data_IF_431684339791
#
_entry.id   IF_431684339791
#
_cell.length_a   1.000
_cell.length_b   1.000
_cell.length_c   1.000
_cell.angle_alpha   90.00
_cell.angle_beta   90.00
_cell.angle_gamma   90.00
#
_symmetry.space_group_name_H-M   'P 1'
#
loop_
_entity.id
_entity.type
_entity.pdbx_description
1 polymer ?
#
# COMPACT_ATOMS: atom_id res chain seq x y z
N UNK A 1 -64.48 101.05 -28.17
CA UNK A 1 -63.95 99.07 -27.43
C UNK A 1 -62.53 99.65 -26.82
N UNK A 2 -62.58 99.69 -25.06
CA UNK A 2 -61.02 99.09 -24.53
C UNK A 2 -61.30 98.82 -23.52
N UNK A 3 -60.59 97.52 -22.98
CA UNK A 3 -60.92 96.55 -21.95
C UNK A 3 -59.78 97.31 -20.94
N UNK A 4 -60.40 97.42 -19.39
CA UNK A 4 -59.44 97.41 -18.13
C UNK A 4 -58.96 95.69 -18.18
N UNK A 5 -57.57 95.56 -17.72
CA UNK A 5 -57.57 94.80 -17.14
C UNK A 5 -56.34 95.10 -16.09
N UNK A 6 -56.89 94.15 -14.96
CA UNK A 6 -55.99 94.29 -13.51
C UNK A 6 -55.42 93.21 -13.45
N UNK A 7 -54.00 93.44 -12.80
CA UNK A 7 -53.09 92.42 -12.59
C UNK A 7 -53.58 92.18 -11.09
N UNK A 8 -53.65 90.79 -11.16
CA UNK A 8 -53.40 90.28 -9.80
C UNK A 8 -52.25 89.02 -9.82
N UNK A 9 -51.39 89.03 -9.17
CA UNK A 9 -50.09 87.98 -8.92
C UNK A 9 -50.52 87.16 -7.89
N UNK A 10 -50.95 85.60 -8.18
CA UNK A 10 -50.96 84.65 -7.40
C UNK A 10 -49.41 83.92 -7.29
N UNK A 11 -49.82 83.84 -5.69
CA UNK A 11 -48.22 83.28 -5.64
C UNK A 11 -48.54 81.21 -5.66
N UNK A 12 -47.99 80.78 -6.97
CA UNK A 12 -48.16 79.03 -6.69
C UNK A 12 -47.41 78.66 -6.04
N UNK A 13 -47.55 77.94 -4.67
CA UNK A 13 -46.47 77.32 -3.68
C UNK A 13 -46.29 75.47 -4.29
N UNK A 14 -45.53 75.33 -5.08
CA UNK A 14 -45.24 73.81 -5.39
C UNK A 14 -44.85 73.56 -3.90
N UNK A 15 -45.55 72.06 -3.70
CA UNK A 15 -45.53 71.05 -2.75
C UNK A 15 -44.47 69.58 -3.40
N UNK A 16 -43.39 69.94 -3.09
CA UNK A 16 -42.74 68.62 -3.48
C UNK A 16 -43.12 67.35 -3.02
N UNK A 17 -43.73 66.83 -3.47
CA UNK A 17 -43.76 65.33 -2.32
C UNK A 17 -42.31 64.33 -2.61
N UNK A 18 -41.73 64.33 -1.68
CA UNK A 18 -40.07 63.56 -1.70
C UNK A 18 -40.15 62.07 -1.26
N UNK A 19 -40.18 61.51 -2.89
CA UNK A 19 -40.78 60.48 -3.40
C UNK A 19 -39.45 59.74 -2.65
N UNK A 20 -39.39 58.80 -1.23
CA UNK A 20 -38.38 58.13 -0.85
C UNK A 20 -37.85 56.64 -2.31
N UNK A 21 -37.05 56.97 -3.08
CA UNK A 21 -36.71 55.54 -4.18
C UNK A 21 -35.86 54.74 -2.79
N UNK A 22 -36.78 54.36 -2.50
CA UNK A 22 -36.00 52.88 -1.73
C UNK A 22 -35.22 52.15 -2.53
N UNK A 23 -33.70 52.42 -2.19
CA UNK A 23 -32.69 51.61 -3.63
C UNK A 23 -33.02 49.65 -3.51
N UNK A 24 -33.37 49.30 -4.21
CA UNK A 24 -32.78 48.08 -4.50
C UNK A 24 -31.56 47.72 -3.68
N UNK A 25 -31.34 47.05 -2.83
CA UNK A 25 -29.69 46.29 -3.31
C UNK A 25 -30.24 45.35 -4.06
N UNK A 26 -29.42 45.43 -5.04
CA UNK A 26 -29.39 43.87 -5.53
C UNK A 26 -28.63 43.42 -4.36
N UNK A 27 -29.51 42.17 -3.80
CA UNK A 27 -28.85 41.17 -2.81
C UNK A 27 -28.37 40.42 -3.85
N UNK A 28 -27.21 40.15 -4.31
CA UNK A 28 -26.14 39.83 -4.95
C UNK A 28 -26.08 37.91 -4.32
N UNK A 29 -26.49 37.22 -4.52
CA UNK A 29 -26.47 36.00 -3.92
C UNK A 29 -25.41 35.52 -2.86
N UNK A 30 -25.47 35.46 -1.33
CA UNK A 30 -24.25 35.37 -0.57
C UNK A 30 -23.34 34.14 -1.15
N UNK A 31 -21.78 34.68 -1.20
CA UNK A 31 -21.00 34.13 -2.70
C UNK A 31 -21.10 32.61 -1.44
N UNK A 32 -21.21 31.84 -2.10
CA UNK A 32 -20.82 30.13 -0.93
C UNK A 32 -19.44 30.33 -0.69
N UNK A 33 -19.16 29.12 0.39
CA UNK A 33 -17.81 29.23 -0.12
C UNK A 33 -17.75 28.35 -0.78
N UNK A 34 -16.23 27.83 -1.78
CA UNK A 34 -16.02 27.23 -2.88
C UNK A 34 -15.23 25.67 -2.15
N UNK A 35 -15.44 24.69 -2.65
CA UNK A 35 -14.71 23.54 -2.06
C UNK A 35 -13.42 22.87 -3.08
N UNK A 36 -12.54 22.71 -3.11
CA UNK A 36 -11.40 22.45 -3.72
C UNK A 36 -10.47 21.18 -3.44
N UNK A 37 -10.33 19.96 -4.07
CA UNK A 37 -9.18 19.62 -3.17
C UNK A 37 -8.02 20.43 -3.70
N UNK A 38 -6.50 20.14 -2.81
CA UNK A 38 -5.50 21.02 -2.77
C UNK A 38 -4.40 20.20 -4.04
N UNK A 39 -4.51 19.30 -4.47
CA UNK A 39 -3.82 18.49 -5.15
C UNK A 39 -4.37 17.60 -6.36
N UNK A 40 -4.93 17.25 -7.36
CA UNK A 40 -5.43 16.39 -7.99
C UNK A 40 -4.49 15.13 -8.13
N UNK A 41 -3.41 15.16 -8.28
CA UNK A 41 -2.47 14.07 -8.58
C UNK A 41 -1.41 13.83 -7.13
N UNK A 42 -1.13 12.48 -6.50
CA UNK A 42 -0.13 11.81 -5.72
C UNK A 42 0.59 10.96 -6.41
N UNK A 43 1.87 10.76 -5.53
CA UNK A 43 3.09 9.46 -6.08
C UNK A 43 3.61 9.35 -4.85
N UNK A 44 3.17 7.90 -4.15
CA UNK A 44 3.53 7.43 -2.98
C UNK A 44 4.29 6.19 -2.89
N UNK A 45 4.40 5.77 -2.00
CA UNK A 45 4.91 3.94 -1.42
C UNK A 45 4.11 3.52 -0.49
N UNK A 46 3.76 2.16 -0.96
CA UNK A 46 3.03 1.39 0.48
C UNK A 46 3.73 1.79 1.96
N UNK A 47 5.64 1.84 1.64
CA UNK A 47 6.08 2.38 3.31
C UNK A 47 5.97 4.02 3.45
N UNK A 48 5.78 5.04 2.83
CA UNK A 48 5.27 6.02 3.41
C UNK A 48 4.33 6.10 4.50
N UNK A 49 3.69 5.87 4.73
CA UNK A 49 2.79 5.64 5.75
C UNK A 49 1.70 6.44 5.43
N UNK A 50 1.51 7.35 7.37
CA UNK A 50 -0.19 7.72 6.71
C UNK A 50 0.27 9.20 5.51
N UNK A 51 -0.57 9.80 5.04
CA UNK A 51 -0.91 10.57 4.35
C UNK A 51 -1.95 11.42 4.30
N UNK A 52 -2.18 12.98 4.09
CA UNK A 52 -2.82 13.32 3.83
C UNK A 52 -3.88 13.93 2.55
N UNK A 53 -5.12 13.69 2.55
CA UNK A 53 -5.31 14.29 0.98
C UNK A 53 -6.11 15.77 1.58
N UNK A 54 -5.51 17.03 1.19
CA UNK A 54 -6.54 18.24 1.65
C UNK A 54 -7.25 18.95 1.07
N UNK A 55 -8.51 18.98 1.77
CA UNK A 55 -9.23 19.91 0.92
C UNK A 55 -9.76 21.02 1.23
N UNK A 56 -9.64 22.10 0.51
CA UNK A 56 -9.77 23.58 1.13
C UNK A 56 -11.09 24.13 0.30
N UNK A 57 -11.44 25.34 1.30
CA UNK A 57 -12.49 26.22 1.06
C UNK A 57 -11.96 27.68 0.91
N UNK A 58 -12.38 28.30 -0.14
CA UNK A 58 -12.09 29.68 -0.47
C UNK A 58 -11.95 30.50 0.63
N UNK A 59 -13.20 30.67 1.50
CA UNK A 59 -13.51 31.15 2.82
C UNK A 59 -13.73 30.52 4.03
N UNK A 60 -13.67 30.73 4.94
CA UNK A 60 -13.73 30.14 6.03
C UNK A 60 -15.20 29.95 6.44
N UNK A 61 -15.19 28.57 6.61
CA UNK A 61 -16.25 28.12 6.94
C UNK A 61 -17.82 28.88 7.62
N UNK A 62 -18.73 29.30 7.24
CA UNK A 62 -19.99 29.72 8.46
C UNK A 62 -20.50 29.17 9.18
N UNK A 63 -20.33 27.78 9.03
CA UNK A 63 -20.94 26.64 9.83
C UNK A 63 -20.18 25.84 9.88
N UNK A 64 -20.19 24.13 10.10
CA UNK A 64 -19.64 23.10 10.79
C UNK A 64 -20.56 22.28 8.90
N UNK A 65 -18.79 22.09 8.68
CA UNK A 65 -18.92 21.35 6.80
C UNK A 65 -19.38 19.89 6.98
N UNK A 66 -19.69 19.14 6.32
CA UNK A 66 -19.65 17.58 5.56
C UNK A 66 -19.33 17.42 4.06
N UNK A 67 -18.15 16.96 3.91
CA UNK A 67 -18.65 16.81 2.71
C UNK A 67 -18.45 15.26 2.42
N UNK A 68 -19.20 14.95 1.13
CA UNK A 68 -19.53 13.32 1.29
C UNK A 68 -18.16 13.18 -0.05
N UNK A 69 -17.65 11.98 -0.06
CA UNK A 69 -16.48 11.37 -1.34
C UNK A 69 -17.09 9.96 -1.06
N UNK A 70 -16.41 9.50 -2.51
CA UNK A 70 -16.76 7.99 -3.15
C UNK A 70 -14.73 8.03 -3.13
N UNK A 71 -14.51 6.38 -3.05
CA UNK A 71 -13.37 6.03 -3.43
C UNK A 71 -13.44 5.07 -4.61
N UNK A 72 -12.70 4.71 -5.60
CA UNK A 72 -12.14 4.23 -6.45
C UNK A 72 -11.13 3.72 -6.79
N UNK A 73 -10.22 2.71 -7.60
CA UNK A 73 -9.08 2.17 -8.19
C UNK A 73 -8.83 0.65 -8.46
N UNK A 74 -7.75 0.58 -8.31
CA UNK A 74 -6.81 -0.67 -8.30
C UNK A 74 -6.96 -1.01 -7.20
N UNK A 75 -5.96 -0.30 -5.96
CA UNK A 75 -5.92 -0.48 -4.66
C UNK A 75 -6.67 -1.24 -3.71
N UNK A 76 -6.95 -2.05 -2.80
CA UNK A 76 -7.85 -2.36 -2.19
C UNK A 76 -7.77 -1.58 -0.34
N UNK A 77 -8.67 -1.13 -0.78
CA UNK A 77 -9.09 -0.53 0.77
C UNK A 77 -9.38 -1.70 2.04
N UNK A 78 -8.71 -1.97 2.69
CA UNK A 78 -9.17 -2.85 3.79
C UNK A 78 -10.02 -2.94 4.77
N UNK A 79 -11.07 -1.57 4.88
CA UNK A 79 -12.51 -1.72 5.00
C UNK A 79 -13.28 -2.68 4.14
N UNK A 80 -13.11 -2.86 2.73
CA UNK A 80 -13.81 -3.77 1.57
C UNK A 80 -13.18 -5.22 1.89
N UNK A 81 -12.45 -5.63 2.21
CA UNK A 81 -11.60 -7.30 2.16
C UNK A 81 -12.73 -8.26 2.89
N UNK A 82 -12.76 -9.40 2.72
CA UNK A 82 -12.97 -10.63 3.24
C UNK A 82 -12.46 -11.85 3.08
N UNK A 83 -11.72 -12.16 4.09
CA UNK A 83 -10.93 -13.42 4.46
C UNK A 83 -9.61 -12.91 3.98
N UNK A 84 -8.57 -13.89 3.25
CA UNK A 84 -7.21 -13.61 3.67
C UNK A 84 -7.05 -12.56 2.18
N UNK A 85 -7.01 -11.69 1.96
CA UNK A 85 -6.67 -10.60 0.49
C UNK A 85 -5.36 -9.72 1.01
N UNK A 86 -4.57 -9.51 -0.17
CA UNK A 86 -4.26 -8.06 0.30
C UNK A 86 -4.74 -6.96 0.32
N UNK A 87 -4.72 -5.71 0.95
CA UNK A 87 -4.80 -4.72 1.26
C UNK A 87 -3.80 -3.60 1.37
N UNK A 88 -4.30 -2.39 0.71
CA UNK A 88 -2.91 -1.57 0.27
C UNK A 88 -2.59 -0.23 0.68
N UNK A 89 -4.29 -0.07 1.81
CA UNK A 89 -4.62 1.41 2.12
C UNK A 89 -5.72 0.77 3.26
N UNK A 90 -5.88 2.01 4.51
CA UNK A 90 -6.70 1.74 5.27
C UNK A 90 -7.08 3.59 5.48
N UNK A 91 -8.52 4.05 5.32
CA UNK A 91 -9.12 4.97 5.80
C UNK A 91 -9.21 5.01 6.99
N UNK A 92 -8.31 6.15 7.47
CA UNK A 92 -8.42 5.77 9.54
C UNK A 92 -9.23 7.23 10.29
N UNK A 93 -9.73 8.10 9.57
CA UNK A 93 -10.55 9.02 10.16
C UNK A 93 -11.70 8.71 9.06
N UNK A 94 -13.15 9.35 9.79
CA UNK A 94 -14.08 9.41 9.35
C UNK A 94 -14.68 8.46 7.66
N UNK A 95 -14.63 7.65 7.91
CA UNK A 95 -14.37 6.61 5.96
C UNK A 95 -15.99 7.85 5.26
N UNK A 96 -15.39 8.31 3.55
CA UNK A 96 -16.79 8.34 3.26
C UNK A 96 -17.08 10.02 3.09
N UNK A 97 -16.23 10.60 4.41
CA UNK A 97 -17.00 12.01 4.80
C UNK A 97 -15.28 12.61 5.21
N UNK A 98 -15.51 14.35 4.98
CA UNK A 98 -14.72 15.23 5.43
C UNK A 98 -15.50 16.60 6.15
N UNK A 99 -14.99 16.13 7.66
CA UNK A 99 -15.27 17.18 8.11
C UNK A 99 -14.42 18.39 8.40
N UNK A 100 -15.08 19.79 8.17
CA UNK A 100 -14.75 20.89 8.01
C UNK A 100 -15.29 21.83 9.35
N UNK A 101 -15.07 22.04 10.56
CA UNK A 101 -15.20 22.86 11.71
C UNK A 101 -15.52 24.18 11.45
N UNK A 102 -16.36 25.04 12.18
CA UNK A 102 -16.92 26.13 11.75
C UNK A 102 -16.25 27.47 12.03
N UNK A 103 -15.37 28.09 11.01
CA UNK A 103 -14.21 28.97 11.28
C UNK A 103 -12.82 28.59 10.53
N UNK A 104 -12.73 27.20 10.21
CA UNK A 104 -11.82 26.27 9.78
C UNK A 104 -12.08 27.03 8.32
N UNK A 105 -10.55 26.49 7.25
CA UNK A 105 -11.16 26.60 5.89
C UNK A 105 -10.18 25.46 5.40
N UNK A 106 -10.22 23.97 6.14
CA UNK A 106 -9.64 22.86 5.41
C UNK A 106 -10.12 22.12 5.93
N UNK A 107 -10.42 20.13 5.93
CA UNK A 107 -10.41 19.03 6.28
C UNK A 107 -9.34 18.34 5.45
N UNK A 108 -9.01 17.18 6.04
CA UNK A 108 -8.26 16.06 5.78
C UNK A 108 -9.15 14.81 5.14
N UNK A 109 -8.53 13.91 4.48
CA UNK A 109 -8.90 12.29 4.20
C UNK A 109 -7.30 12.24 4.60
N UNK A 110 -7.42 11.08 5.90
CA UNK A 110 -5.82 10.76 6.43
C UNK A 110 -6.13 9.17 6.03
N UNK A 111 -4.72 8.72 5.23
CA UNK A 111 -5.21 7.19 4.89
C UNK A 111 -3.59 6.98 5.11
N UNK A 112 -4.04 5.40 5.96
CA UNK A 112 -2.89 4.71 6.01
C UNK A 112 -2.38 4.02 5.18
N UNK A 113 -0.98 3.76 4.40
CA UNK A 113 -0.47 3.11 3.40
C UNK A 113 0.10 1.61 4.03
N UNK A 114 0.17 0.61 3.29
CA UNK A 114 0.20 -0.37 4.23
C UNK A 114 1.06 -1.81 3.75
N UNK A 115 2.45 -1.50 4.08
CA UNK A 115 3.44 -2.44 3.33
C UNK A 115 3.36 -3.99 3.74
N UNK A 116 3.32 -4.49 3.25
CA UNK A 116 3.56 -5.90 2.88
C UNK A 116 4.64 -6.63 2.03
N UNK A 117 4.89 -8.62 2.03
CA UNK A 117 5.69 -8.70 1.36
C UNK A 117 5.09 -9.37 -0.01
N UNK A 118 4.68 -8.69 -0.75
CA UNK A 118 4.15 -8.63 -2.25
C UNK A 118 4.92 -8.21 -3.02
N UNK A 119 5.06 -8.42 -4.49
CA UNK A 119 5.47 -7.91 -5.73
C UNK A 119 4.49 -7.65 -6.58
N UNK A 120 4.05 -6.25 -7.14
CA UNK A 120 2.68 -5.87 -7.15
C UNK A 120 2.96 -4.89 -8.59
N UNK A 121 2.82 -4.03 -9.49
CA UNK A 121 2.71 -3.24 -10.31
C UNK A 121 1.98 -2.22 -9.96
N UNK A 122 2.53 -0.99 -10.50
CA UNK A 122 1.53 0.35 -9.47
C UNK A 122 0.23 0.31 -9.81
N UNK A 123 -0.57 0.84 -7.99
CA UNK A 123 -1.69 0.73 -7.71
C UNK A 123 -2.59 2.19 -7.55
N UNK A 124 -3.58 2.28 -8.17
CA UNK A 124 -3.96 4.07 -7.57
C UNK A 124 -5.21 3.94 -6.55
N UNK A 125 -5.42 4.76 -5.92
CA UNK A 125 -6.73 5.40 -5.28
C UNK A 125 -7.29 6.27 -6.23
N UNK A 126 -8.28 6.45 -6.45
CA UNK A 126 -9.18 7.73 -7.36
C UNK A 126 -10.38 8.01 -6.12
N UNK A 127 -10.23 9.12 -6.04
CA UNK A 127 -11.12 10.29 -4.85
C UNK A 127 -12.01 11.37 -5.47
N UNK A 128 -12.88 10.94 -5.50
CA UNK A 128 -14.21 11.56 -5.67
C UNK A 128 -14.84 12.83 -5.13
N UNK A 129 -15.11 14.18 -4.80
CA UNK A 129 -15.84 14.56 -3.81
C UNK A 129 -17.35 14.76 -4.57
N UNK A 130 -18.61 14.00 -4.12
CA UNK A 130 -19.50 13.76 -4.23
C UNK A 130 -20.57 14.52 -4.11
N UNK A 131 -20.61 15.41 -2.83
CA UNK A 131 -21.86 16.65 -2.38
C UNK A 131 -20.64 17.38 -1.51
N UNK A 132 -21.75 18.41 -0.87
CA UNK A 132 -21.27 18.82 0.44
C UNK A 132 -22.60 19.90 1.07
N UNK A 133 -22.19 19.96 2.09
CA UNK A 133 -23.30 20.95 3.13
C UNK A 133 -24.32 21.94 2.87
N UNK A 134 -25.33 21.62 2.60
CA UNK A 134 -25.98 23.03 1.79
C UNK A 134 -25.53 24.21 2.02
N UNK A 135 -25.47 25.25 0.91
CA UNK A 135 -24.91 26.28 1.09
C UNK A 135 -23.31 26.32 0.63
N UNK A 136 -22.33 25.50 0.39
CA UNK A 136 -21.48 25.12 0.10
C UNK A 136 -21.66 25.09 -1.61
N UNK A 137 -20.14 25.24 -2.57
CA UNK A 137 -20.09 24.97 -3.80
C UNK A 137 -18.84 24.23 -4.27
N UNK A 138 -19.48 22.73 -4.75
CA UNK A 138 -18.07 21.96 -5.35
C UNK A 138 -17.36 22.44 -6.58
N UNK A 139 -16.33 22.59 -6.77
CA UNK A 139 -15.45 23.17 -7.72
C UNK A 139 -15.53 22.21 -9.48
N UNK A 140 -14.36 22.43 -10.20
CA UNK A 140 -13.91 21.12 -10.69
C UNK A 140 -12.96 20.58 -10.50
N UNK A 141 -12.25 21.32 -8.86
CA UNK A 141 -10.99 20.23 -8.78
C UNK A 141 -11.63 19.83 -7.66
N UNK A 142 -12.28 18.80 -8.34
CA UNK A 142 -12.91 17.62 -7.06
C UNK A 142 -12.16 16.50 -6.94
N UNK A 143 -11.89 16.11 -8.03
CA UNK A 143 -10.72 14.48 -8.19
C UNK A 143 -9.63 14.66 -7.70
N UNK A 144 -9.20 13.61 -6.85
CA UNK A 144 -7.57 12.79 -6.51
C UNK A 144 -7.38 11.67 -6.46
N UNK A 145 -6.45 11.84 -7.50
CA UNK A 145 -5.66 10.55 -8.15
C UNK A 145 -4.52 10.18 -7.11
N UNK A 146 -3.86 9.02 -6.26
CA UNK A 146 -2.93 8.77 -6.01
C UNK A 146 -2.91 7.62 -6.50
N UNK A 147 -0.99 7.52 -6.67
CA UNK A 147 -0.67 6.13 -7.32
C UNK A 147 0.16 6.10 -6.25
N UNK A 148 -0.12 4.20 -6.01
CA UNK A 148 0.89 3.93 -4.79
C UNK A 148 1.65 3.11 -5.78
N UNK A 149 2.97 2.88 -5.32
CA UNK A 149 4.18 2.20 -5.90
C UNK A 149 5.03 1.49 -5.07
N UNK A 150 5.56 0.10 -5.72
CA UNK A 150 6.32 -0.80 -4.36
C UNK A 150 7.13 -0.13 -3.72
N UNK A 151 7.28 -0.34 -2.85
CA UNK A 151 8.54 0.09 -1.67
C UNK A 151 9.66 -0.31 -2.05
N UNK A 152 10.64 -0.24 -1.40
CA UNK A 152 12.23 -0.56 -1.28
C UNK A 152 12.35 -1.55 -0.72
N UNK A 153 13.23 -2.46 -0.93
CA UNK A 153 13.36 -3.63 0.16
C UNK A 153 14.30 -4.90 -0.34
N UNK A 154 14.15 -6.34 -0.09
CA UNK A 154 15.02 -7.66 -0.64
C UNK A 154 14.63 -8.45 -0.77
N UNK A 155 14.99 -8.78 -2.27
CA UNK A 155 13.93 -10.33 -2.62
C UNK A 155 15.51 -11.65 -2.45
N UNK A 156 14.94 -12.44 -1.69
CA UNK A 156 15.86 -13.53 -1.29
C UNK A 156 14.27 -14.93 -1.92
N UNK A 157 15.56 -15.05 -3.01
CA UNK A 157 14.84 -16.11 -4.09
C UNK A 157 16.09 -17.34 -4.47
N UNK A 158 15.05 -18.05 -4.43
CA UNK A 158 15.64 -19.73 -4.01
C UNK A 158 15.53 -20.57 -5.37
N UNK A 159 16.67 -21.07 -6.58
CA UNK A 159 16.67 -21.28 -7.75
C UNK A 159 17.42 -22.56 -8.02
N UNK A 160 16.89 -23.58 -8.48
CA UNK A 160 17.12 -25.29 -8.44
C UNK A 160 17.05 -25.54 -10.18
N UNK A 161 17.55 -26.92 -10.42
CA UNK A 161 17.53 -27.28 -12.00
C UNK A 161 16.11 -27.35 -12.57
N UNK A 162 15.95 -27.26 -13.36
CA UNK A 162 14.57 -26.74 -13.87
C UNK A 162 14.19 -28.55 -14.35
N UNK A 163 12.54 -28.99 -14.63
CA UNK A 163 12.71 -30.79 -14.53
C UNK A 163 12.45 -31.22 -15.66
N UNK A 164 13.18 -32.40 -15.89
CA UNK A 164 13.28 -33.34 -16.94
C UNK A 164 12.66 -34.10 -17.01
N UNK A 165 12.06 -35.34 -18.06
CA UNK A 165 11.97 -36.36 -17.62
C UNK A 165 12.11 -37.84 -17.04
N UNK A 166 13.10 -37.26 -16.53
CA UNK A 166 13.75 -38.28 -14.97
C UNK A 166 13.95 -37.56 -13.89
N UNK A 167 14.49 -36.52 -14.30
CA UNK A 167 15.38 -35.48 -13.04
C UNK A 167 14.50 -34.23 -12.35
N UNK A 168 13.98 -34.21 -11.57
CA UNK A 168 12.94 -32.96 -10.52
C UNK A 168 13.32 -32.75 -9.60
N UNK A 169 13.53 -31.83 -8.77
CA UNK A 169 13.25 -31.43 -7.42
C UNK A 169 12.03 -30.48 -7.33
N UNK A 170 11.28 -30.41 -6.16
CA UNK A 170 10.77 -29.92 -5.13
C UNK A 170 11.05 -29.02 -4.14
N UNK A 171 11.00 -28.40 -3.92
CA UNK A 171 11.78 -26.78 -2.61
C UNK A 171 11.09 -25.76 -2.32
N UNK A 172 11.12 -25.64 -0.85
CA UNK A 172 9.84 -24.47 -0.31
C UNK A 172 10.94 -23.64 0.18
N UNK A 173 10.89 -22.45 0.21
CA UNK A 173 11.83 -21.36 1.23
C UNK A 173 10.55 -20.78 2.32
N UNK A 174 11.40 -20.84 3.39
CA UNK A 174 10.93 -20.78 4.55
C UNK A 174 11.52 -19.49 5.57
N UNK A 175 10.82 -18.74 5.86
CA UNK A 175 11.02 -17.64 6.89
C UNK A 175 10.49 -17.66 8.17
N UNK A 176 11.70 -17.40 9.27
CA UNK A 176 11.45 -16.92 10.29
C UNK A 176 12.19 -15.73 10.95
N UNK A 177 11.49 -14.70 11.50
CA UNK A 177 11.75 -13.74 12.13
C UNK A 177 12.64 -13.76 13.47
N UNK A 178 13.17 -13.29 14.43
CA UNK A 178 13.64 -12.98 15.14
C UNK A 178 14.21 -11.98 15.95
N UNK A 179 14.86 -11.76 17.57
CA UNK A 179 15.09 -10.61 17.86
C UNK A 179 17.16 -10.94 17.83
N UNK A 180 17.18 -12.37 17.83
CA UNK A 180 18.60 -12.45 16.83
C UNK A 180 18.58 -13.60 16.11
N UNK A 181 20.12 -13.54 15.43
CA UNK A 181 19.94 -15.16 14.38
C UNK A 181 20.24 -16.31 15.66
N UNK A 182 19.65 -15.88 16.85
CA UNK A 182 20.32 -17.06 17.73
C UNK A 182 18.75 -17.39 18.43
N UNK A 183 17.70 -16.55 18.01
CA UNK A 183 16.33 -16.58 18.99
C UNK A 183 15.81 -16.12 17.90
N UNK A 184 15.02 -17.35 17.49
CA UNK A 184 13.44 -17.29 16.36
C UNK A 184 12.45 -17.11 17.23
N UNK A 185 11.21 -16.50 16.41
CA UNK A 185 10.41 -16.79 16.93
C UNK A 185 9.59 -18.56 16.32
N UNK A 186 8.66 -18.87 17.55
CA UNK A 186 8.42 -20.15 17.35
C UNK A 186 7.66 -20.73 16.12
N UNK A 187 6.96 -20.04 15.37
CA UNK A 187 5.94 -20.00 14.27
C UNK A 187 6.94 -19.52 13.35
N UNK A 188 6.11 -20.26 11.88
CA UNK A 188 6.30 -19.38 10.47
C UNK A 188 6.02 -18.30 10.10
N UNK A 189 7.14 -17.39 10.02
CA UNK A 189 6.59 -15.81 9.53
C UNK A 189 6.08 -15.62 8.29
N UNK A 190 6.78 -16.02 7.34
CA UNK A 190 6.26 -16.20 6.02
C UNK A 190 6.96 -17.00 4.99
N UNK A 191 7.17 -17.40 3.51
CA UNK A 191 7.61 -18.56 2.62
C UNK A 191 6.94 -18.57 1.69
N UNK A 192 7.12 -19.47 1.00
CA UNK A 192 6.93 -19.97 -0.64
C UNK A 192 6.78 -21.45 -0.67
N UNK A 193 5.80 -22.03 -0.54
CA UNK A 193 5.22 -23.35 -0.80
C UNK A 193 4.93 -24.06 -1.73
N UNK A 194 5.34 -23.39 -2.95
CA UNK A 194 4.00 -23.90 -4.28
C UNK A 194 4.68 -25.38 -4.80
N UNK A 195 3.45 -25.99 -5.28
CA UNK A 195 3.16 -27.60 -6.07
C UNK A 195 3.90 -27.77 -7.01
N UNK A 196 5.43 -27.01 -7.10
CA UNK A 196 5.91 -27.11 -8.31
C UNK A 196 7.34 -27.36 -8.46
N UNK A 197 8.04 -27.72 -9.32
CA UNK A 197 9.19 -29.21 -9.80
C UNK A 197 9.63 -27.90 -10.75
N UNK A 198 9.37 -26.81 -10.35
CA UNK A 198 10.15 -25.77 -11.39
C UNK A 198 11.03 -24.47 -10.24
N UNK A 199 11.56 -24.27 -9.74
CA UNK A 199 11.99 -22.68 -9.29
C UNK A 199 11.87 -21.72 -10.56
N UNK A 200 12.21 -20.49 -9.85
CA UNK A 200 12.51 -19.94 -8.54
C UNK A 200 11.13 -20.06 -7.47
N UNK A 201 11.51 -20.04 -6.52
CA UNK A 201 10.37 -19.87 -5.41
C UNK A 201 11.28 -18.64 -4.51
N UNK A 202 10.37 -17.28 -4.27
CA UNK A 202 11.14 -16.06 -3.50
C UNK A 202 9.98 -16.08 -2.49
N UNK A 203 10.73 -14.85 -1.31
CA UNK A 203 9.87 -14.35 -0.47
C UNK A 203 10.13 -12.60 -0.81
N UNK A 204 9.81 -11.93 -0.86
CA UNK A 204 9.84 -10.23 -0.76
C UNK A 204 9.84 -9.43 0.63
N UNK A 205 10.60 -8.90 1.36
CA UNK A 205 11.47 -8.17 2.54
C UNK A 205 10.93 -6.41 2.62
N UNK A 206 9.91 -5.84 2.17
CA UNK A 206 10.14 -4.58 2.98
C UNK A 206 10.61 -4.14 3.37
N UNK A 207 11.31 -2.93 3.13
CA UNK A 207 12.70 -2.19 4.40
C UNK A 207 11.62 -1.23 5.03
N UNK A 208 10.27 -1.26 5.29
CA UNK A 208 9.72 -0.93 6.48
C UNK A 208 9.45 -1.88 7.22
N UNK A 209 9.91 -2.75 7.29
CA UNK A 209 9.50 -4.19 8.26
C UNK A 209 11.09 -4.04 9.25
N UNK A 210 10.49 -3.78 10.09
CA UNK A 210 11.75 -3.49 11.39
C UNK A 210 12.02 -4.51 12.13
N UNK A 211 12.28 -5.99 11.55
CA UNK A 211 12.47 -7.28 12.36
C UNK A 211 14.26 -7.26 12.23
N UNK A 212 14.65 -7.46 13.96
CA UNK A 212 15.99 -7.65 13.25
C UNK A 212 16.62 -8.35 13.18
N UNK A 213 16.15 -9.52 12.74
CA UNK A 213 16.88 -10.89 12.46
C UNK A 213 16.26 -11.87 11.45
N UNK A 214 16.39 -12.41 10.46
CA UNK A 214 15.89 -13.07 9.80
C UNK A 214 16.72 -14.59 9.38
N UNK A 215 15.61 -15.63 9.53
CA UNK A 215 16.32 -16.41 9.62
C UNK A 215 15.75 -17.19 8.33
N UNK A 216 16.53 -17.71 7.16
CA UNK A 216 15.62 -18.40 6.03
C UNK A 216 16.25 -20.07 6.35
N UNK A 217 15.35 -20.76 5.51
CA UNK A 217 15.02 -22.20 5.26
C UNK A 217 14.80 -22.86 4.10
N UNK A 218 15.83 -23.86 3.70
CA UNK A 218 15.24 -24.50 2.00
C UNK A 218 14.77 -26.07 2.01
N UNK A 219 14.12 -25.38 1.74
CA UNK A 219 13.50 -27.49 1.89
C UNK A 219 14.21 -28.49 0.47
N UNK A 220 14.31 -29.27 0.83
CA UNK A 220 13.99 -30.39 -0.40
C UNK A 220 12.86 -31.08 -0.02
N UNK A 221 11.93 -30.97 -0.59
CA UNK A 221 10.22 -31.49 -0.38
C UNK A 221 10.18 -32.77 -0.99
N UNK A 222 10.23 -32.65 -2.39
CA UNK A 222 10.04 -34.17 -3.31
C UNK A 222 11.26 -33.96 -4.78
N UNK A 223 11.44 -35.24 -4.48
CA UNK A 223 12.50 -34.88 -6.36
C UNK A 223 13.41 -36.29 -6.63
N UNK A 224 14.08 -36.37 -7.57
CA UNK A 224 14.83 -37.22 -8.19
C UNK A 224 16.28 -36.70 -8.06
N UNK A 225 16.70 -35.61 -7.68
CA UNK A 225 17.89 -35.02 -8.12
C UNK A 225 18.36 -35.58 -6.97
N UNK A 226 19.89 -36.29 -6.78
CA UNK A 226 20.67 -36.54 -6.05
C UNK A 226 22.55 -36.48 -6.55
N UNK A 227 23.38 -35.92 -6.68
CA UNK A 227 22.62 -34.54 -5.53
C UNK A 227 21.48 -33.41 -5.91
N UNK A 228 20.85 -32.72 -5.41
CA UNK A 228 20.49 -31.36 -5.75
C UNK A 228 21.01 -30.52 -5.42
N UNK A 229 22.10 -29.60 -6.11
CA UNK A 229 22.57 -28.04 -6.19
C UNK A 229 21.51 -27.26 -6.48
N UNK A 230 21.43 -26.32 -5.69
CA UNK A 230 20.84 -24.83 -5.74
C UNK A 230 21.45 -23.75 -5.42
N UNK A 231 20.55 -22.43 -5.92
CA UNK A 231 21.15 -21.53 -5.76
C UNK A 231 20.28 -20.37 -5.07
N UNK A 232 20.60 -19.32 -3.94
CA UNK A 232 20.11 -18.63 -3.41
C UNK A 232 20.51 -17.14 -3.85
N UNK A 233 19.55 -16.57 -4.40
CA UNK A 233 20.12 -15.13 -4.43
C UNK A 233 19.64 -14.13 -4.19
N UNK A 234 20.39 -13.10 -3.14
CA UNK A 234 19.77 -12.09 -3.09
C UNK A 234 19.64 -10.89 -3.19
N UNK A 235 18.66 -9.72 -3.83
CA UNK A 235 18.21 -9.01 -4.50
C UNK A 235 17.91 -7.98 -4.04
N UNK A 236 18.61 -7.00 -3.98
CA UNK A 236 17.98 -5.03 -4.34
C UNK A 236 16.86 -4.99 -5.31
N UNK A 237 15.64 -4.61 -4.16
CA UNK A 237 14.34 -4.24 -4.91
C UNK A 237 14.71 -2.66 -4.80
N UNK A 238 14.64 -1.55 -5.68
CA UNK A 238 14.98 -0.32 -5.42
C UNK A 238 13.74 0.28 -6.43
N UNK A 239 12.69 1.35 -5.84
CA UNK A 239 11.87 2.03 -6.64
C UNK A 239 10.82 1.08 -7.83
N UNK A 240 10.16 0.46 -7.57
CA UNK A 240 10.02 -0.91 -7.81
C UNK A 240 10.63 -2.04 -9.60
N UNK A 241 12.28 -1.70 -9.29
CA UNK A 241 13.44 -2.38 -10.35
C UNK A 241 14.42 -3.02 -9.75
N UNK A 242 14.49 -4.18 -9.57
CA UNK A 242 15.43 -5.48 -9.12
C UNK A 242 16.79 -4.47 -10.20
N UNK A 243 17.50 -4.27 -8.81
CA UNK A 243 19.40 -4.66 -9.28
C UNK A 243 19.78 -5.33 -10.38
N UNK A 244 21.02 -5.24 -11.22
CA UNK A 244 21.45 -5.68 -12.33
C UNK A 244 22.05 -7.06 -11.90
N UNK A 245 22.19 -7.82 -12.63
CA UNK A 245 23.13 -9.37 -11.82
C UNK A 245 23.80 -9.64 -11.00
N UNK A 246 25.33 -8.26 -12.07
CA UNK A 246 26.03 -8.08 -10.83
C UNK A 246 26.09 -8.09 -9.79
N UNK A 247 25.27 -7.40 -9.19
CA UNK A 247 25.62 -6.65 -7.98
C UNK A 247 24.90 -7.56 -6.94
N UNK A 248 24.05 -8.77 -7.51
CA UNK A 248 23.40 -10.28 -6.77
C UNK A 248 24.04 -10.82 -5.39
N UNK A 249 23.91 -10.77 -4.47
CA UNK A 249 24.55 -11.95 -3.72
C UNK A 249 24.16 -12.93 -3.96
N UNK A 250 25.13 -14.13 -4.08
CA UNK A 250 24.53 -15.56 -4.95
C UNK A 250 25.08 -16.10 -3.43
N UNK A 251 24.65 -17.02 -3.37
CA UNK A 251 24.86 -18.21 -2.76
C UNK A 251 24.72 -19.60 -3.07
N UNK A 252 25.38 -21.05 -2.89
CA UNK A 252 25.22 -21.95 -3.29
C UNK A 252 24.96 -23.12 -2.59
N UNK A 253 23.84 -24.19 -2.27
CA UNK A 253 23.73 -25.45 -1.91
C UNK A 253 23.86 -26.75 -1.95
N UNK A 254 23.51 -27.34 -1.72
CA UNK A 254 23.83 -28.85 -2.02
C UNK A 254 23.47 -29.75 -1.60
N UNK A 255 22.04 -30.78 -1.87
CA UNK A 255 21.67 -31.37 -0.89
C UNK A 255 21.70 -33.16 -1.67
N UNK A 256 21.34 -33.52 -0.62
CA UNK A 256 21.06 -34.99 -1.13
C UNK A 256 20.12 -36.03 -0.91
N UNK A 257 19.72 -36.98 -1.43
CA UNK A 257 18.37 -37.61 -1.07
C UNK A 257 17.99 -38.08 0.29
N UNK A 258 19.06 -37.94 1.15
CA UNK A 258 19.50 -38.04 2.59
C UNK A 258 18.60 -36.69 3.35
N UNK A 259 18.71 -35.48 2.55
CA UNK A 259 18.23 -34.31 2.61
C UNK A 259 16.74 -34.28 2.46
N UNK A 260 16.12 -35.01 1.63
CA UNK A 260 14.83 -35.01 1.44
C UNK A 260 13.85 -34.94 2.58
N UNK A 261 12.87 -34.02 3.12
CA UNK A 261 11.80 -33.85 3.57
C UNK A 261 10.55 -33.32 3.40
N UNK A 262 9.60 -34.34 3.20
CA UNK A 262 8.05 -33.41 3.20
C UNK A 262 8.12 -33.22 4.74
N UNK A 263 7.50 -31.81 5.08
CA UNK A 263 7.51 -31.51 6.20
C UNK A 263 5.26 -31.40 6.57
N UNK A 264 5.05 -32.42 7.24
CA UNK A 264 4.02 -32.56 8.05
C UNK A 264 3.39 -31.39 8.80
N UNK A 265 4.91 -30.80 9.20
CA UNK A 265 4.79 -30.03 10.79
C UNK A 265 5.83 -28.83 10.30
N UNK A 266 5.16 -27.31 10.00
CA UNK A 266 6.28 -26.67 9.66
C UNK A 266 6.93 -26.04 11.17
N UNK A 267 6.41 -26.21 12.74
CA UNK A 267 7.26 -25.47 13.13
C UNK A 267 8.25 -26.12 13.50
N UNK A 268 9.11 -27.05 13.08
CA UNK A 268 9.96 -28.06 13.56
C UNK A 268 11.53 -27.62 12.93
N UNK A 269 10.89 -26.71 11.52
CA UNK A 269 12.01 -26.26 10.83
C UNK A 269 13.72 -25.71 11.21
N UNK A 270 14.51 -26.22 11.01
CA UNK A 270 16.01 -25.47 10.96
C UNK A 270 16.33 -24.40 10.04
N UNK A 271 16.61 -23.71 10.44
CA UNK A 271 17.63 -22.20 10.17
C UNK A 271 18.72 -22.78 9.41
N UNK A 272 18.92 -22.48 8.18
CA UNK A 272 20.32 -22.77 7.33
C UNK A 272 20.73 -21.75 6.70
N UNK A 273 20.94 -20.07 7.07
CA UNK A 273 21.21 -19.12 6.47
C UNK A 273 20.52 -17.89 6.99
N UNK A 274 21.08 -16.95 7.18
CA UNK A 274 20.72 -15.91 8.44
C UNK A 274 21.57 -14.76 7.94
N UNK A 275 20.35 -13.73 7.91
CA UNK A 275 20.68 -12.32 7.54
C UNK A 275 20.10 -11.25 9.10
N UNK A 276 20.51 -9.56 8.91
CA UNK A 276 20.00 -8.82 9.89
C UNK A 276 19.50 -7.60 9.17
N UNK A 277 18.59 -7.11 9.90
CA UNK A 277 18.16 -5.33 9.27
C UNK A 277 18.92 -4.70 10.48
N UNK A 278 19.27 -3.31 9.99
CA UNK A 278 19.66 -2.21 10.95
C UNK A 278 19.19 -0.93 10.15
N UNK A 279 18.40 -0.38 10.51
CA UNK A 279 17.88 1.03 9.65
C UNK A 279 17.08 0.89 8.40
N UNK A 280 16.29 -0.48 8.27
CA UNK A 280 16.61 -0.68 6.72
C UNK A 280 17.29 -1.21 5.81
N UNK A 281 18.64 -1.40 6.37
CA UNK A 281 19.55 -2.01 5.51
C UNK A 281 20.11 -3.26 6.16
N UNK A 282 19.65 -4.36 4.90
CA UNK A 282 20.45 -5.94 5.00
C UNK A 282 21.56 -6.12 5.15
N UNK A 283 22.12 -6.88 5.72
CA UNK A 283 23.13 -7.36 5.87
C UNK A 283 23.91 -8.73 6.90
N UNK A 284 25.01 -9.03 6.66
CA UNK A 284 25.85 -10.22 7.49
C UNK A 284 24.67 -10.89 7.00
N UNK A 285 24.63 -11.40 5.89
CA UNK A 285 24.09 -12.63 5.15
C UNK A 285 25.43 -13.72 4.86
N UNK A 286 24.77 -14.74 5.60
CA UNK A 286 25.85 -16.12 6.58
C UNK A 286 25.55 -17.00 5.09
N UNK A 287 26.94 -17.83 5.17
CA UNK A 287 26.82 -19.04 4.06
C UNK A 287 25.62 -19.65 4.77
N UNK A 288 25.38 -20.70 3.35
CA UNK A 288 24.14 -22.23 3.50
C UNK A 288 25.12 -22.58 4.86
N UNK A 289 24.34 -23.41 5.50
CA UNK A 289 24.51 -24.09 6.07
C UNK A 289 24.14 -25.78 6.39
N UNK A 290 24.82 -27.00 5.22
CA UNK A 290 24.04 -28.17 5.16
C UNK A 290 23.28 -28.56 6.72
N UNK A 291 22.07 -29.12 6.47
CA UNK A 291 22.07 -30.16 7.66
C UNK A 291 22.37 -31.69 7.08
N UNK A 292 22.94 -32.35 8.51
CA UNK A 292 22.95 -34.21 8.29
C UNK A 292 22.13 -34.96 7.97
N UNK A 293 21.20 -34.71 7.88
CA UNK A 293 19.99 -35.48 7.31
C UNK A 293 18.51 -34.60 7.49
N UNK A 294 17.42 -35.06 7.10
CA UNK A 294 16.40 -33.95 6.42
C UNK A 294 17.23 -32.72 5.73
N UNK A 295 15.96 -31.60 5.53
CA UNK A 295 16.71 -30.03 4.92
C UNK A 295 15.79 -29.50 6.49
N UNK A 296 14.77 -30.09 6.96
CA UNK A 296 14.19 -29.10 7.82
C UNK A 296 13.06 -30.41 9.24
N UNK A 297 14.17 -30.97 10.14
CA UNK A 297 13.40 -31.36 11.34
C UNK A 297 14.46 -31.06 12.66
N UNK A 298 13.55 -30.64 13.32
CA UNK A 298 14.10 -31.29 15.22
C UNK A 298 12.51 -31.30 15.80
N UNK A 299 12.52 -32.21 16.87
CA UNK A 299 11.33 -32.67 17.42
C UNK A 299 10.93 -31.93 18.47
N UNK A 300 9.73 -30.96 18.31
CA UNK A 300 9.14 -30.55 19.54
C UNK A 300 7.92 -30.16 18.59
N UNK A 301 6.82 -29.86 19.36
CA UNK A 301 5.15 -29.69 18.84
C UNK A 301 5.04 -28.43 19.68
N UNK A 302 3.87 -27.20 18.91
CA UNK A 302 2.66 -27.04 19.00
C UNK A 302 1.53 -26.51 18.31
N UNK A 303 0.47 -25.73 18.77
CA UNK A 303 -0.99 -26.24 18.51
C UNK A 303 -1.63 -25.05 17.41
N UNK A 304 -0.36 -24.40 16.49
CA UNK A 304 -1.23 -22.91 15.55
C UNK A 304 -1.66 -23.64 14.39
N UNK A 305 -2.02 -23.12 13.46
CA UNK A 305 -2.74 -23.12 12.33
C UNK A 305 -1.70 -23.15 11.21
N UNK A 306 -1.56 -23.95 10.65
CA UNK A 306 -0.18 -24.68 9.62
C UNK A 306 -0.65 -23.57 8.46
N UNK A 307 0.06 -22.98 7.88
CA UNK A 307 0.22 -22.84 6.48
C UNK A 307 0.32 -24.20 5.09
N UNK A 308 -0.22 -23.95 4.56
CA UNK A 308 -1.21 -25.52 3.69
C UNK A 308 0.32 -25.32 2.61
N UNK A 309 0.69 -26.36 2.26
CA UNK A 309 1.46 -26.67 0.84
C UNK A 309 0.38 -25.83 -0.14
N UNK A 310 0.82 -25.22 -1.27
CA UNK A 310 0.21 -24.72 -2.05
C UNK A 310 -0.65 -23.61 -1.32
N UNK A 311 -0.20 -23.03 -0.26
CA UNK A 311 -0.81 -21.68 -0.34
C UNK A 311 0.07 -20.62 -0.53
N UNK A 312 -0.09 -20.20 -1.92
CA UNK A 312 0.79 -19.03 -2.20
C UNK A 312 0.70 -18.28 -1.29
N UNK A 313 1.63 -17.31 -1.42
CA UNK A 313 2.11 -16.15 -0.46
C UNK A 313 2.78 -15.17 -1.90
N UNK A 314 1.50 -14.34 -2.29
CA UNK A 314 1.89 -13.06 -2.79
C UNK A 314 2.70 -12.76 -3.84
N UNK A 315 2.17 -13.35 -5.00
CA UNK A 315 2.60 -12.92 -7.01
C UNK A 315 1.87 -12.36 -7.81
N UNK A 316 1.67 -11.20 -7.51
CA UNK A 316 0.83 -9.98 -8.32
C UNK A 316 1.39 -9.08 -9.25
N UNK A 317 2.83 -9.20 -9.82
CA UNK A 317 3.64 -8.34 -10.83
C UNK A 317 4.21 -8.84 -11.76
N UNK A 318 4.36 -8.02 -12.85
CA UNK A 318 5.30 -7.93 -13.99
C UNK A 318 6.68 -8.17 -13.90
N UNK A 319 6.92 -7.80 -12.45
CA UNK A 319 8.96 -7.90 -11.77
C UNK A 319 8.86 -9.46 -11.44
N UNK A 320 8.05 -10.30 -10.98
CA UNK A 320 7.88 -11.60 -10.58
C UNK A 320 7.82 -12.32 -11.65
N UNK A 321 7.37 -12.18 -12.85
CA UNK A 321 7.91 -12.79 -13.98
C UNK A 321 9.43 -12.67 -15.03
N UNK A 322 9.72 -11.51 -14.07
CA UNK A 322 11.39 -11.69 -14.65
C UNK A 322 12.43 -12.48 -13.63
N UNK A 323 11.60 -12.76 -12.39
CA UNK A 323 12.67 -13.84 -11.79
C UNK A 323 12.14 -15.09 -12.20
N UNK A 324 10.91 -15.30 -12.44
CA UNK A 324 10.48 -16.89 -12.99
C UNK A 324 11.10 -17.07 -14.36
N UNK A 325 11.46 -16.29 -15.17
CA UNK A 325 11.91 -16.46 -16.52
C UNK A 325 14.00 -16.26 -16.28
N UNK A 326 14.90 -16.38 -15.01
CA UNK A 326 15.65 -16.17 -15.11
C UNK A 326 16.67 -17.63 -13.81
#
# INVERSE_FOLDING_TARGET
MQKSITYLSSLATVVVLGVALSSCKDDDPPVKPKVSVSAATMTVKESDGTIEVEVSLDKPAPKDISIEYTLDGTAVDKATISGNQAYDYEITEDPGEINIDKGQSKGVIKIDLLSDSFIEDPETIEIQLESATEGIELTRDDEVKITINQEDGLIVALYWPAPTSTAYADMDLLVRIGATVNNWEADIFNGSVQETNSGPEFVFFPKAWGNAAYGMSYTYYDGTLDPLNFTVRFIDLVNGAIEPEAGFQVFTGSYTAANKNKWTDLSTTQVVQTFVTSGGAYSNISPITKPTAGSRMSTARDSKGTMARGSNNYHHGSLVKKLSLK
#
